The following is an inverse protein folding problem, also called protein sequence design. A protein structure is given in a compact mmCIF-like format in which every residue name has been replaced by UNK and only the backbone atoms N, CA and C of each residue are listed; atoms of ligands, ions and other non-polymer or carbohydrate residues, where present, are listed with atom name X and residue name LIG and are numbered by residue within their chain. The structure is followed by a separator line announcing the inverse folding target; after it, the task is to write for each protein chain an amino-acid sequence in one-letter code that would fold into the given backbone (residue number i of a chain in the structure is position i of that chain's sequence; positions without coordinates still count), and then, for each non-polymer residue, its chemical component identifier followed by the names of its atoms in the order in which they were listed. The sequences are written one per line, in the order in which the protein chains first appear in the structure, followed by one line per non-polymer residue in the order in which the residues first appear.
data_IF_337219619164
#
_entry.id   IF_337219619164
#
_cell.length_a   1.000
_cell.length_b   1.000
_cell.length_c   1.000
_cell.angle_alpha   90.00
_cell.angle_beta   90.00
_cell.angle_gamma   90.00
#
_symmetry.space_group_name_H-M   'P 1'
#
loop_
_entity.id
_entity.type
_entity.pdbx_description
1 polymer ?
#
# COMPACT_ATOMS: atom_id res chain seq x y z
N UNK A 1 -21.15 -52.45 -50.99
CA UNK A 1 -19.72 -52.07 -51.40
C UNK A 1 -19.51 -51.56 -52.67
N UNK A 2 -19.17 -50.75 -53.09
CA UNK A 2 -18.05 -49.75 -54.20
C UNK A 2 -18.85 -48.17 -53.60
N UNK A 3 -16.90 -47.86 -53.18
CA UNK A 3 -16.45 -46.50 -53.05
C UNK A 3 -15.64 -45.88 -54.39
N UNK A 4 -16.41 -44.97 -54.70
CA UNK A 4 -15.18 -44.20 -56.36
C UNK A 4 -15.15 -42.78 -55.52
N UNK A 5 -14.18 -42.17 -55.41
CA UNK A 5 -13.34 -41.27 -54.85
C UNK A 5 -13.29 -40.02 -56.21
N UNK A 6 -13.66 -38.97 -55.84
CA UNK A 6 -12.91 -38.03 -56.64
C UNK A 6 -12.66 -36.28 -55.66
N UNK A 7 -11.73 -36.09 -55.66
CA UNK A 7 -11.06 -34.28 -55.12
C UNK A 7 -11.55 -33.80 -56.07
N UNK A 8 -11.34 -32.20 -55.87
CA UNK A 8 -11.01 -31.19 -56.93
C UNK A 8 -10.48 -30.26 -55.75
N UNK A 9 -9.79 -29.68 -55.89
CA UNK A 9 -9.23 -28.49 -54.49
C UNK A 9 -9.53 -27.10 -55.50
N UNK A 10 -8.73 -25.93 -54.77
CA UNK A 10 -8.52 -24.61 -55.19
C UNK A 10 -10.04 -23.38 -54.82
N UNK A 11 -9.85 -22.52 -54.17
CA UNK A 11 -8.89 -21.28 -53.93
C UNK A 11 -9.04 -20.70 -52.75
N UNK A 12 -7.72 -19.86 -52.18
CA UNK A 12 -7.71 -18.74 -50.95
C UNK A 12 -8.16 -17.44 -52.05
N UNK A 13 -8.82 -16.81 -51.00
CA UNK A 13 -8.90 -15.35 -50.93
C UNK A 13 -8.95 -14.49 -49.46
N UNK A 14 -8.14 -13.44 -49.36
CA UNK A 14 -7.79 -12.63 -48.61
C UNK A 14 -9.03 -11.71 -48.57
N UNK A 15 -9.69 -11.36 -47.54
CA UNK A 15 -10.19 -10.49 -47.21
C UNK A 15 -9.39 -9.08 -45.86
N UNK A 16 -8.84 -8.30 -46.42
CA UNK A 16 -8.90 -6.96 -45.35
C UNK A 16 -9.45 -6.11 -45.27
N UNK A 17 -9.72 -5.50 -44.21
CA UNK A 17 -10.35 -4.26 -43.59
C UNK A 17 -11.62 -4.07 -43.72
N UNK A 18 -12.18 -4.08 -42.47
CA UNK A 18 -12.61 -2.86 -42.24
C UNK A 18 -12.89 -2.78 -40.58
N UNK A 19 -12.03 -1.26 -40.43
CA UNK A 19 -11.86 -1.03 -38.48
C UNK A 19 -12.86 0.02 -38.29
N UNK A 20 -13.69 -0.29 -37.87
CA UNK A 20 -14.95 1.09 -37.13
C UNK A 20 -14.27 0.90 -36.11
N UNK A 21 -13.57 2.11 -35.81
CA UNK A 21 -13.49 3.35 -34.59
C UNK A 21 -14.85 3.79 -33.95
N UNK A 22 -15.26 3.29 -33.20
CA UNK A 22 -15.99 3.80 -32.36
C UNK A 22 -15.81 3.51 -30.70
N UNK A 23 -16.21 4.63 -30.21
CA UNK A 23 -15.00 4.85 -28.58
C UNK A 23 -16.69 4.23 -27.44
N UNK A 24 -16.59 2.93 -27.09
CA UNK A 24 -17.50 2.57 -26.57
C UNK A 24 -17.27 3.12 -24.72
N UNK A 25 -18.14 3.78 -24.87
CA UNK A 25 -18.90 4.24 -23.24
C UNK A 25 -19.38 2.67 -22.57
N UNK A 26 -19.28 2.60 -21.72
CA UNK A 26 -20.24 1.29 -21.11
C UNK A 26 -20.98 1.46 -20.70
N UNK A 27 -22.44 0.51 -21.54
CA UNK A 27 -23.92 1.18 -21.16
C UNK A 27 -24.10 0.18 -19.86
N UNK A 28 -24.09 0.17 -18.97
CA UNK A 28 -24.70 -0.40 -17.81
C UNK A 28 -25.96 -1.09 -18.23
N UNK A 29 -26.31 -2.00 -18.27
CA UNK A 29 -27.42 -2.97 -18.50
C UNK A 29 -27.98 -3.46 -17.43
N UNK A 30 -28.87 -2.85 -16.38
CA UNK A 30 -29.55 -2.96 -15.01
C UNK A 30 -30.33 -4.28 -15.76
N UNK A 31 -29.75 -5.57 -14.92
CA UNK A 31 -31.01 -6.52 -15.06
C UNK A 31 -31.79 -6.54 -13.76
N UNK A 32 -33.13 -6.19 -14.17
CA UNK A 32 -34.19 -5.82 -13.79
C UNK A 32 -35.31 -6.78 -13.92
N UNK A 33 -35.51 -8.32 -13.24
CA UNK A 33 -36.49 -9.43 -13.50
C UNK A 33 -37.63 -8.70 -13.03
N UNK A 34 -38.57 -8.43 -13.96
CA UNK A 34 -40.10 -8.31 -13.93
C UNK A 34 -40.81 -8.57 -15.49
N UNK A 35 -41.50 -9.81 -15.13
CA UNK A 35 -42.37 -10.43 -16.25
C UNK A 35 -43.28 -9.65 -17.29
N UNK A 36 -42.59 -9.92 -19.00
CA UNK A 36 -43.23 -9.77 -19.78
C UNK A 36 -43.81 -8.39 -20.74
N UNK A 37 -43.19 -8.36 -21.62
CA UNK A 37 -43.26 -7.25 -22.85
C UNK A 37 -42.41 -5.78 -22.70
N UNK A 38 -41.22 -6.26 -23.83
CA UNK A 38 -40.45 -5.35 -24.03
C UNK A 38 -41.09 -4.40 -24.93
N UNK A 39 -40.92 -3.03 -24.48
CA UNK A 39 -41.50 -2.08 -25.25
C UNK A 39 -40.23 -1.15 -25.60
N UNK A 40 -39.67 -0.47 -26.99
CA UNK A 40 -38.68 0.14 -26.53
C UNK A 40 -39.08 1.43 -26.98
N UNK A 41 -38.94 2.45 -26.43
CA UNK A 41 -39.06 3.93 -26.79
C UNK A 41 -37.92 4.79 -27.13
N UNK A 42 -37.82 4.90 -27.83
CA UNK A 42 -36.70 6.36 -28.59
C UNK A 42 -36.90 7.59 -27.59
N UNK A 43 -35.50 8.08 -27.55
CA UNK A 43 -35.60 9.65 -27.00
C UNK A 43 -35.43 10.21 -27.96
N UNK A 44 -36.05 11.11 -27.91
CA UNK A 44 -35.93 12.66 -28.62
C UNK A 44 -34.50 13.27 -28.92
N UNK A 45 -34.10 13.74 -29.67
CA UNK A 45 -32.89 14.84 -29.89
C UNK A 45 -33.02 16.21 -29.33
N UNK A 46 -32.65 16.63 -28.03
CA UNK A 46 -32.36 18.14 -28.07
C UNK A 46 -30.63 18.64 -28.09
N UNK A 47 -31.10 20.05 -28.99
CA UNK A 47 -30.03 20.72 -29.63
C UNK A 47 -29.40 21.44 -28.46
N UNK A 48 -28.05 21.80 -28.67
CA UNK A 48 -27.01 22.93 -28.63
C UNK A 48 -27.40 24.25 -27.62
N UNK A 49 -27.07 24.89 -27.03
CA UNK A 49 -26.53 26.52 -26.80
C UNK A 49 -25.31 26.63 -25.97
N UNK A 50 -24.50 26.65 -26.15
CA UNK A 50 -23.46 27.65 -26.21
C UNK A 50 -23.78 29.07 -25.48
N UNK A 51 -23.17 30.01 -24.40
CA UNK A 51 -22.73 31.01 -24.84
C UNK A 51 -21.35 31.37 -23.61
N UNK A 52 -19.94 31.84 -24.09
CA UNK A 52 -19.70 32.75 -23.67
C UNK A 52 -18.87 33.39 -22.51
N UNK A 53 -17.41 33.33 -22.08
CA UNK A 53 -16.59 34.18 -21.20
C UNK A 53 -16.97 35.51 -21.20
N UNK A 54 -16.26 36.37 -20.18
CA UNK A 54 -15.63 37.40 -20.31
C UNK A 54 -13.96 37.46 -19.45
N UNK A 55 -13.37 38.02 -19.65
CA UNK A 55 -11.80 38.60 -19.46
C UNK A 55 -12.07 39.28 -18.22
N UNK A 56 -11.17 39.66 -17.34
CA UNK A 56 -10.85 40.36 -16.08
C UNK A 56 -9.08 40.03 -15.49
N UNK A 57 -8.69 41.60 -15.20
CA UNK A 57 -7.15 41.42 -15.26
C UNK A 57 -6.31 40.98 -13.79
N UNK A 58 -5.44 41.10 -13.41
CA UNK A 58 -4.77 41.16 -12.25
C UNK A 58 -3.17 41.71 -12.44
N UNK A 59 -3.29 42.77 -11.99
CA UNK A 59 -2.05 43.82 -11.69
C UNK A 59 -1.22 42.73 -11.09
N UNK A 60 0.26 43.43 -10.95
CA UNK A 60 1.23 42.99 -10.59
C UNK A 60 1.43 44.15 -9.02
N UNK A 61 1.89 43.56 -7.60
CA UNK A 61 2.03 44.45 -6.75
C UNK A 61 3.62 43.57 -5.85
N UNK A 62 4.82 44.01 -6.23
CA UNK A 62 6.18 43.79 -5.41
C UNK A 62 5.81 44.44 -4.03
N UNK A 63 5.38 44.08 -3.11
CA UNK A 63 7.16 44.68 -2.36
C UNK A 63 7.43 44.12 -0.94
N UNK A 64 8.78 44.55 -1.04
CA UNK A 64 10.05 44.36 0.21
C UNK A 64 9.88 44.07 1.43
N UNK A 65 10.39 43.34 2.17
CA UNK A 65 11.73 43.79 3.13
C UNK A 65 10.79 44.12 4.48
N UNK A 66 12.14 42.78 5.36
CA UNK A 66 12.57 43.52 6.92
C UNK A 66 12.25 42.61 7.80
N UNK A 67 13.39 41.84 8.18
CA UNK A 67 14.80 42.02 8.76
C UNK A 67 13.99 41.79 10.70
N UNK A 68 14.06 40.86 10.91
CA UNK A 68 13.34 41.32 12.73
C UNK A 68 15.37 40.02 13.26
N UNK A 69 15.79 40.77 13.97
CA UNK A 69 17.17 40.20 14.44
C UNK A 69 17.14 39.42 16.00
N UNK A 70 17.78 37.90 15.59
CA UNK A 70 17.72 37.12 16.74
C UNK A 70 18.35 37.83 18.34
N UNK A 71 17.65 37.52 19.29
CA UNK A 71 18.22 37.75 20.51
C UNK A 71 18.37 36.22 21.32
N UNK A 72 20.24 36.06 21.68
CA UNK A 72 20.27 34.83 22.18
C UNK A 72 20.00 35.58 23.73
N UNK A 73 20.60 34.80 24.56
CA UNK A 73 21.27 34.52 25.84
C UNK A 73 21.78 33.55 26.16
N UNK A 74 23.59 33.65 26.55
CA UNK A 74 24.47 32.60 27.25
C UNK A 74 24.72 32.92 28.34
N UNK A 75 24.83 31.29 29.12
CA UNK A 75 25.94 31.20 29.76
C UNK A 75 25.40 30.81 31.31
N UNK A 76 25.93 30.04 32.12
CA UNK A 76 25.93 29.79 33.88
C UNK A 76 25.82 28.49 33.85
N UNK A 77 26.61 27.55 34.15
CA UNK A 77 27.42 27.34 35.82
C UNK A 77 26.37 26.36 36.86
N UNK A 78 27.13 25.48 37.40
CA UNK A 78 27.73 24.52 38.07
C UNK A 78 27.59 23.36 38.43
N UNK A 79 27.91 22.32 39.07
CA UNK A 79 28.11 21.81 40.26
C UNK A 79 26.88 20.81 40.69
N UNK A 80 27.15 19.35 41.08
CA UNK A 80 28.20 18.68 41.35
C UNK A 80 27.47 18.02 42.84
N UNK A 81 26.93 17.15 42.49
CA UNK A 81 26.45 15.82 43.80
C UNK A 81 26.99 14.49 43.17
N UNK A 82 28.33 13.71 43.64
CA UNK A 82 28.51 13.06 44.57
C UNK A 82 27.43 12.15 44.58
N UNK A 83 28.12 10.57 44.25
CA UNK A 83 27.55 9.45 44.13
C UNK A 83 27.98 8.49 45.66
N UNK A 84 27.46 8.30 46.55
CA UNK A 84 27.65 6.95 47.34
C UNK A 84 26.87 5.92 47.19
N UNK A 85 27.85 5.08 47.33
CA UNK A 85 27.37 3.32 47.36
C UNK A 85 27.30 2.84 48.37
N UNK A 86 25.99 2.15 48.90
CA UNK A 86 25.46 1.55 49.83
C UNK A 86 25.50 -0.29 49.56
N UNK A 87 26.17 -0.79 49.90
CA UNK A 87 25.99 -2.41 49.95
C UNK A 87 25.50 -3.00 50.96
N UNK A 88 24.61 -4.10 51.27
CA UNK A 88 23.85 -4.42 52.29
C UNK A 88 24.66 -5.50 53.02
N UNK A 89 24.43 -6.03 54.19
CA UNK A 89 24.73 -6.61 55.10
C UNK A 89 23.38 -7.30 55.79
N UNK A 90 23.51 -8.47 56.16
CA UNK A 90 22.71 -9.58 56.39
C UNK A 90 22.18 -9.85 57.97
N UNK A 91 20.57 -10.26 57.67
CA UNK A 91 19.62 -10.85 58.58
C UNK A 91 18.68 -11.74 58.47
N UNK A 92 18.78 -13.13 59.48
CA UNK A 92 17.78 -13.86 59.36
C UNK A 92 16.69 -13.90 59.86
N UNK A 93 15.51 -14.05 59.87
CA UNK A 93 14.62 -14.63 60.26
C UNK A 93 13.77 -15.91 59.63
N UNK A 94 13.41 -16.97 60.67
CA UNK A 94 13.08 -18.19 60.05
C UNK A 94 11.56 -18.13 60.06
N UNK A 95 10.87 -17.76 59.54
CA UNK A 95 9.21 -17.93 59.63
C UNK A 95 8.78 -19.04 58.14
N UNK A 96 8.00 -20.12 59.14
CA UNK A 96 7.62 -21.51 58.25
C UNK A 96 6.34 -21.15 58.12
N UNK A 97 6.08 -21.39 56.40
CA UNK A 97 4.68 -21.16 55.92
C UNK A 97 4.58 -22.55 55.37
N UNK A 98 3.19 -22.89 56.06
CA UNK A 98 2.56 -23.88 55.89
C UNK A 98 2.26 -24.10 54.64
N UNK A 99 2.53 -25.03 53.83
CA UNK A 99 2.11 -25.66 52.55
C UNK A 99 0.34 -25.84 52.24
N UNK A 100 -0.22 -25.16 51.74
CA UNK A 100 -1.60 -25.45 51.14
C UNK A 100 -1.35 -25.46 49.55
N UNK A 101 -1.77 -27.17 49.38
CA UNK A 101 -1.99 -27.38 48.16
C UNK A 101 -3.07 -27.06 47.44
N UNK A 102 -3.48 -26.15 46.71
CA UNK A 102 -4.14 -26.11 45.48
C UNK A 102 -3.70 -26.70 44.36
N UNK A 103 -5.31 -27.35 44.58
CA UNK A 103 -5.39 -28.26 42.84
C UNK A 103 -5.04 -27.41 41.78
N UNK A 104 -4.53 -27.94 40.58
CA UNK A 104 -3.81 -27.21 39.62
C UNK A 104 -5.30 -26.84 38.86
N UNK A 105 -6.22 -26.17 38.59
CA UNK A 105 -6.68 -25.36 37.79
C UNK A 105 -6.39 -25.55 36.68
N UNK A 106 -7.07 -26.29 35.56
CA UNK A 106 -6.27 -26.62 34.53
C UNK A 106 -6.68 -24.40 33.75
N UNK A 107 -5.60 -24.51 33.43
CA UNK A 107 -5.48 -23.22 32.97
C UNK A 107 -5.88 -23.04 31.21
N UNK A 108 -7.50 -23.13 31.36
CA UNK A 108 -7.93 -23.19 29.69
C UNK A 108 -6.53 -21.96 29.04
N UNK A 109 -6.03 -22.61 28.23
CA UNK A 109 -5.32 -21.78 27.34
C UNK A 109 -5.70 -20.73 26.84
N UNK A 110 -5.37 -19.13 27.45
CA UNK A 110 -5.60 -18.40 26.62
C UNK A 110 -5.13 -18.25 24.92
N UNK A 111 -5.75 -18.43 24.47
CA UNK A 111 -5.35 -18.39 22.78
C UNK A 111 -4.86 -16.74 23.15
N UNK A 112 -3.75 -16.55 22.92
CA UNK A 112 -3.32 -15.07 22.98
C UNK A 112 -3.58 -14.56 21.79
N UNK A 113 -4.95 -13.68 21.86
CA UNK A 113 -6.00 -12.79 20.87
C UNK A 113 -4.47 -11.75 20.87
N UNK A 114 -3.96 -11.58 19.66
CA UNK A 114 -2.97 -11.01 19.15
C UNK A 114 -4.29 -9.70 18.69
N UNK A 115 -3.93 -8.88 19.19
CA UNK A 115 -4.87 -6.81 19.01
C UNK A 115 -5.72 -7.47 17.55
N UNK A 116 -6.69 -8.24 17.13
CA UNK A 116 -7.19 -8.43 16.09
C UNK A 116 -7.52 -6.65 15.84
N UNK A 117 -6.42 -6.30 14.54
CA UNK A 117 -6.65 -4.88 13.63
C UNK A 117 -8.63 -4.98 13.30
N UNK A 118 -9.04 -4.32 14.00
CA UNK A 118 -10.76 -4.41 13.73
C UNK A 118 -11.52 -4.35 12.73
N UNK A 119 -10.25 -3.58 11.37
CA UNK A 119 -10.37 -3.07 10.14
C UNK A 119 -10.49 -4.66 9.33
N UNK A 120 -9.60 -5.61 9.91
CA UNK A 120 -9.62 -6.88 9.16
C UNK A 120 -10.72 -8.00 9.32
N UNK A 121 -10.97 -8.53 8.26
CA UNK A 121 -12.28 -9.66 8.66
C UNK A 121 -11.44 -10.90 8.91
N UNK A 122 -11.14 -11.17 10.02
CA UNK A 122 -10.50 -12.25 10.73
C UNK A 122 -11.36 -13.68 10.81
N UNK A 123 -12.29 -13.47 11.04
CA UNK A 123 -13.18 -14.63 10.63
C UNK A 123 -13.60 -15.21 9.37
N UNK A 124 -13.33 -14.53 8.26
CA UNK A 124 -13.66 -15.00 6.65
C UNK A 124 -12.39 -15.33 6.50
N UNK A 125 -11.63 -14.71 7.11
CA UNK A 125 -9.49 -14.79 6.34
C UNK A 125 -9.64 -14.41 4.74
N UNK A 126 -9.95 -13.76 3.94
CA UNK A 126 -9.97 -13.38 2.29
C UNK A 126 -8.66 -13.51 2.07
N UNK A 127 -8.32 -14.15 1.25
CA UNK A 127 -7.14 -13.28 0.67
C UNK A 127 -6.78 -11.74 0.01
N UNK A 128 -8.02 -11.67 -0.52
CA UNK A 128 -7.79 -10.59 -0.89
C UNK A 128 -8.83 -9.64 -0.05
N UNK A 129 -8.11 -8.29 0.66
CA UNK A 129 -9.07 -7.47 1.97
C UNK A 129 -9.26 -6.28 0.91
N UNK A 130 -9.19 -5.78 0.11
CA UNK A 130 -9.44 -4.70 -0.83
C UNK A 130 -9.15 -4.93 -2.10
N UNK A 131 -10.29 -3.92 -3.10
CA UNK A 131 -10.08 -3.90 -4.49
C UNK A 131 -10.34 -2.51 -5.03
N UNK A 132 -9.16 -1.89 -5.56
CA UNK A 132 -9.50 -0.71 -6.39
C UNK A 132 -8.34 -0.71 -7.90
N UNK A 133 -9.16 0.17 -8.31
CA UNK A 133 -9.30 0.54 -9.90
C UNK A 133 -8.67 -1.17 -10.61
N UNK A 134 -9.49 -1.80 -10.84
CA UNK A 134 -9.17 -3.64 -11.27
C UNK A 134 -8.07 -4.27 -10.63
N UNK A 135 -7.34 -3.80 -9.78
CA UNK A 135 -6.46 -4.66 -9.05
C UNK A 135 -6.93 -4.83 -7.49
N UNK A 136 -6.46 -6.25 -7.11
CA UNK A 136 -7.17 -6.90 -5.55
C UNK A 136 -5.67 -6.70 -4.97
N UNK A 137 -5.88 -6.34 -3.71
CA UNK A 137 -4.70 -6.20 -2.78
C UNK A 137 -4.80 -6.54 -1.17
N UNK A 138 -4.03 -7.74 -1.01
CA UNK A 138 -3.72 -8.13 0.38
C UNK A 138 -2.59 -7.44 1.44
N UNK A 139 -3.44 -7.41 2.83
CA UNK A 139 -2.63 -6.65 3.84
C UNK A 139 -1.95 -7.39 4.49
N UNK A 140 -0.60 -8.20 4.66
CA UNK A 140 0.00 -8.86 4.95
C UNK A 140 -0.66 -9.28 6.72
N UNK A 141 -1.01 -7.70 7.56
CA UNK A 141 -1.29 -7.72 8.86
C UNK A 141 -2.94 -7.82 8.93
N UNK A 142 -3.60 -8.21 8.39
CA UNK A 142 -4.56 -8.81 8.62
C UNK A 142 -4.17 -10.92 8.25
N UNK A 143 -3.48 -10.77 8.17
CA UNK A 143 -3.19 -12.50 7.97
C UNK A 143 -1.88 -12.28 8.98
N UNK A 144 -1.73 -14.01 8.54
CA UNK A 144 -0.55 -14.74 9.99
C UNK A 144 0.37 -13.96 10.80
N UNK A 145 -0.90 -13.37 11.95
CA UNK A 145 -0.88 -12.75 12.95
C UNK A 145 0.25 -11.44 13.11
N UNK A 146 -0.21 -10.51 12.00
CA UNK A 146 0.47 -9.50 12.24
C UNK A 146 2.11 -9.43 12.02
N UNK A 147 2.57 -10.59 11.21
CA UNK A 147 3.80 -10.60 10.89
C UNK A 147 4.67 -9.65 9.61
N UNK A 148 5.99 -8.91 10.48
CA UNK A 148 6.17 -8.17 9.81
C UNK A 148 7.77 -9.12 9.00
N UNK A 149 8.26 -8.66 7.68
CA UNK A 149 9.15 -9.38 6.83
C UNK A 149 10.66 -8.20 6.38
N UNK A 150 11.47 -8.69 6.55
CA UNK A 150 12.51 -8.31 5.72
C UNK A 150 11.90 -8.09 3.92
N UNK A 151 12.51 -6.79 3.09
CA UNK A 151 11.88 -6.76 1.90
C UNK A 151 12.27 -7.71 1.13
N UNK A 152 13.31 -8.68 1.24
CA UNK A 152 13.24 -9.97 0.46
C UNK A 152 12.09 -10.53 0.58
N UNK A 153 11.80 -10.93 2.00
CA UNK A 153 10.31 -12.00 2.34
C UNK A 153 9.15 -11.38 2.26
N UNK A 154 9.12 -10.39 2.35
CA UNK A 154 8.29 -9.42 1.65
C UNK A 154 7.71 -9.83 0.72
N UNK A 155 8.85 -9.83 -0.50
CA UNK A 155 8.33 -10.06 -1.99
C UNK A 155 7.91 -11.63 -2.35
N UNK A 156 8.51 -12.42 -1.19
CA UNK A 156 8.08 -13.72 -1.87
C UNK A 156 7.57 -14.17 -1.10
N UNK A 157 6.47 -13.38 -0.01
CA UNK A 157 5.41 -13.66 0.72
C UNK A 157 4.61 -13.35 -0.03
N UNK A 158 4.27 -12.67 -0.89
CA UNK A 158 3.01 -11.82 -1.80
C UNK A 158 3.15 -13.27 -2.93
N UNK A 159 4.44 -12.99 -3.60
CA UNK A 159 4.52 -14.34 -4.57
C UNK A 159 4.14 -15.55 -4.26
N UNK A 160 4.43 -16.32 -3.04
CA UNK A 160 3.39 -17.33 -2.26
C UNK A 160 2.25 -17.31 -2.15
N UNK A 161 1.34 -16.14 -2.27
CA UNK A 161 0.30 -16.32 -2.59
C UNK A 161 -0.71 -16.60 -3.73
N UNK A 162 0.19 -16.99 -4.29
CA UNK A 162 -0.36 -17.64 -5.89
C UNK A 162 -0.70 -16.50 -6.88
N UNK A 163 -1.66 -17.05 -7.86
CA UNK A 163 -2.77 -15.88 -8.47
C UNK A 163 -1.87 -15.08 -9.39
N UNK A 164 -0.63 -14.68 -9.24
CA UNK A 164 0.36 -13.49 -10.18
C UNK A 164 -0.03 -12.43 -8.58
N UNK A 165 0.16 -12.56 -7.34
CA UNK A 165 0.54 -11.45 -6.13
C UNK A 165 1.74 -11.57 -6.28
N UNK A 166 2.23 -10.03 -6.69
CA UNK A 166 3.59 -9.44 -6.14
C UNK A 166 3.52 -8.29 -4.87
N UNK A 167 4.86 -7.92 -4.00
CA UNK A 167 4.47 -6.96 -3.36
C UNK A 167 4.30 -5.52 -4.44
N UNK A 168 3.62 -4.78 -3.76
CA UNK A 168 2.80 -3.67 -4.48
C UNK A 168 3.73 -2.12 -5.01
N UNK A 169 3.55 -2.15 -6.53
CA UNK A 169 3.92 -1.16 -7.05
C UNK A 169 3.09 0.21 -7.06
N UNK A 170 3.71 1.33 -6.76
CA UNK A 170 2.84 2.49 -6.86
C UNK A 170 3.20 3.08 -8.24
N UNK A 171 2.34 2.69 -8.82
CA UNK A 171 2.90 3.55 -10.55
C UNK A 171 2.31 4.87 -10.69
N UNK A 172 0.67 5.30 -10.12
CA UNK A 172 0.00 6.41 -10.71
C UNK A 172 -0.41 6.92 -9.07
N UNK A 173 -0.71 8.53 -9.12
CA UNK A 173 -0.83 8.88 -8.01
C UNK A 173 -2.52 8.63 -6.84
N UNK A 174 -3.26 8.29 -8.04
CA UNK A 174 -4.90 7.47 -7.51
C UNK A 174 -4.41 6.49 -6.38
N UNK A 175 -3.20 5.23 -6.81
CA UNK A 175 -2.74 4.47 -6.01
C UNK A 175 -1.85 5.12 -4.69
N UNK A 176 -1.15 5.51 -4.68
CA UNK A 176 -0.45 6.29 -3.54
C UNK A 176 -1.50 6.52 -2.83
N UNK A 177 -2.60 7.33 -3.52
CA UNK A 177 -3.35 8.05 -2.62
C UNK A 177 -4.48 6.79 -1.79
N UNK A 178 -4.72 5.56 -2.39
CA UNK A 178 -5.48 4.45 -2.32
C UNK A 178 -4.45 3.56 -0.95
N UNK A 179 -2.79 3.24 -1.64
CA UNK A 179 -1.85 3.16 -0.21
C UNK A 179 -2.22 4.09 1.21
N UNK A 180 -1.60 5.01 0.37
CA UNK A 180 -2.34 5.93 1.79
C UNK A 180 -3.19 6.15 3.11
N UNK A 181 -4.27 6.06 1.81
CA UNK A 181 -5.34 5.77 2.92
C UNK A 181 -5.86 4.83 3.73
N UNK A 182 -5.10 3.29 3.05
CA UNK A 182 -5.12 2.18 3.55
C UNK A 182 -4.20 2.24 5.05
N UNK A 183 -3.09 2.75 4.53
CA UNK A 183 -2.16 3.04 6.16
C UNK A 183 -2.50 4.03 7.15
N UNK A 184 -3.78 4.86 7.00
CA UNK A 184 -4.09 6.04 7.72
C UNK A 184 -5.36 4.89 8.48
N UNK A 185 -5.96 4.30 7.47
CA UNK A 185 -7.62 3.42 7.94
C UNK A 185 -6.71 2.50 9.00
N UNK A 186 -6.14 1.38 8.67
CA UNK A 186 -5.45 0.65 9.45
C UNK A 186 -4.20 0.82 10.46
N UNK A 187 -3.80 2.00 10.58
CA UNK A 187 -2.99 2.71 11.66
C UNK A 187 -1.78 2.05 11.30
N UNK A 188 -1.11 2.04 10.34
CA UNK A 188 0.27 1.23 10.23
C UNK A 188 1.03 2.35 9.43
N UNK A 189 2.54 1.92 10.51
CA UNK A 189 3.27 3.10 10.65
C UNK A 189 4.27 2.89 9.45
N UNK A 190 4.36 1.82 8.83
CA UNK A 190 5.37 1.74 7.47
C UNK A 190 4.72 0.50 6.63
N UNK A 191 5.08 -0.01 5.58
CA UNK A 191 4.51 -0.58 4.87
C UNK A 191 6.07 -1.10 3.82
N UNK A 192 5.95 -2.38 3.31
CA UNK A 192 7.05 -2.57 2.07
C UNK A 192 6.05 -2.59 1.07
N UNK A 193 6.97 -2.18 -0.33
CA UNK A 193 6.40 -1.82 -1.66
C UNK A 193 7.72 -2.77 -2.55
N UNK A 194 7.90 -2.84 -4.11
CA UNK A 194 8.07 -3.63 -4.97
C UNK A 194 9.56 -2.75 -5.42
N UNK A 195 9.46 -1.92 -4.46
CA UNK A 195 10.67 -0.51 -5.09
C UNK A 195 11.90 -0.84 -5.02
N UNK A 196 13.06 -1.15 -5.52
CA UNK A 196 14.32 -1.63 -5.26
C UNK A 196 15.10 -0.77 -6.26
N UNK A 197 16.61 -0.71 -5.71
CA UNK A 197 17.87 0.37 -6.80
C UNK A 197 18.81 -1.34 -6.13
N UNK A 198 18.17 -2.04 -6.10
CA UNK A 198 19.47 -3.40 -5.74
C UNK A 198 19.86 -3.69 -7.06
N UNK A 199 21.17 -4.05 -7.59
CA UNK A 199 22.05 -4.16 -8.70
C UNK A 199 21.58 -2.96 -9.92
N UNK A 200 21.17 -2.17 -9.60
CA UNK A 200 21.09 -0.74 -10.13
C UNK A 200 21.62 0.70 -9.76
N UNK A 201 21.66 1.47 -10.30
CA UNK A 201 21.73 2.65 -10.06
C UNK A 201 20.23 3.83 -10.00
N UNK A 202 19.43 3.27 -10.72
CA UNK A 202 18.00 3.27 -10.46
C UNK A 202 17.13 2.76 -9.95
N UNK A 203 15.71 3.35 -9.58
CA UNK A 203 14.81 2.93 -8.88
C UNK A 203 13.88 2.50 -9.54
N UNK A 204 13.06 1.11 -9.07
CA UNK A 204 12.54 0.54 -10.58
C UNK A 204 11.50 -0.11 -9.43
N UNK A 205 10.69 -0.66 -10.03
CA UNK A 205 9.27 -1.56 -9.17
C UNK A 205 9.78 -3.28 -10.04
N UNK A 206 9.42 -4.06 -9.15
CA UNK A 206 9.87 -5.34 -9.36
C UNK A 206 8.98 -6.03 -10.81
N UNK A 207 7.81 -5.46 -11.14
CA UNK A 207 7.05 -5.41 -12.21
C UNK A 207 8.11 -5.39 -13.55
N UNK A 208 8.99 -4.06 -13.45
CA UNK A 208 9.60 -3.43 -14.74
C UNK A 208 9.06 -2.07 -15.24
N UNK A 209 7.71 -2.26 -14.80
CA UNK A 209 6.87 -1.17 -15.65
C UNK A 209 7.45 0.24 -15.00
N UNK A 210 7.49 1.73 -15.69
CA UNK A 210 7.87 2.50 -15.08
C UNK A 210 7.02 3.89 -15.47
N UNK A 211 6.09 4.92 -15.04
CA UNK A 211 5.27 5.74 -15.28
C UNK A 211 5.81 7.17 -14.75
N UNK A 212 6.90 6.92 -14.18
CA UNK A 212 7.79 8.37 -13.83
C UNK A 212 7.38 9.18 -13.09
N UNK A 213 6.13 8.12 -12.12
CA UNK A 213 5.74 8.88 -10.98
C UNK A 213 6.22 8.53 -9.74
N UNK A 214 6.70 9.64 -8.92
CA UNK A 214 7.33 9.38 -7.75
C UNK A 214 6.54 10.39 -6.43
N UNK A 215 6.37 9.75 -5.21
CA UNK A 215 6.21 10.20 -3.91
C UNK A 215 6.77 10.38 -3.02
N UNK A 216 7.77 10.63 -3.50
CA UNK A 216 9.10 10.51 -2.60
C UNK A 216 9.22 11.47 -1.48
N UNK A 217 9.40 11.67 0.16
CA UNK A 217 8.56 12.18 1.42
C UNK A 217 9.70 13.62 0.78
N UNK A 218 9.71 14.12 1.23
CA UNK A 218 10.22 15.31 1.42
C UNK A 218 10.79 15.87 2.79
N UNK A 219 10.92 14.60 3.47
CA UNK A 219 11.60 14.63 4.63
C UNK A 219 11.76 13.21 5.42
N UNK A 220 12.94 13.02 5.75
CA UNK A 220 13.84 11.90 6.79
C UNK A 220 13.90 12.25 8.11
N UNK A 221 14.77 10.92 8.21
CA UNK A 221 15.13 10.66 9.55
C UNK A 221 16.29 11.97 10.02
N UNK A 222 16.65 12.27 9.16
CA UNK A 222 17.92 13.15 9.38
C UNK A 222 17.09 14.80 8.67
N UNK A 223 15.66 15.11 8.50
CA UNK A 223 15.25 16.30 8.13
C UNK A 223 15.53 16.49 6.75
N UNK A 224 16.15 15.41 5.73
CA UNK A 224 16.03 15.82 4.43
C UNK A 224 15.35 15.26 3.23
N UNK A 225 14.88 15.43 2.18
CA UNK A 225 14.43 14.69 1.17
C UNK A 225 14.60 13.64 1.25
N UNK A 226 13.47 12.61 1.00
CA UNK A 226 13.89 10.79 0.19
C UNK A 226 14.59 11.08 -1.08
N UNK A 227 15.03 10.11 -1.80
CA UNK A 227 15.86 8.91 -1.23
C UNK A 227 16.93 9.78 -0.50
N UNK A 228 17.36 9.29 0.43
CA UNK A 228 18.49 9.98 1.17
C UNK A 228 19.76 8.83 1.94
N UNK A 229 19.65 7.87 1.76
CA UNK A 229 20.21 6.68 2.05
C UNK A 229 21.08 7.03 3.60
N UNK A 230 19.92 7.76 4.59
CA UNK A 230 20.50 8.17 5.43
C UNK A 230 21.14 7.04 6.80
N UNK A 231 20.73 5.89 6.39
CA UNK A 231 21.14 4.19 7.37
C UNK A 231 22.13 4.09 6.45
N UNK A 232 22.60 4.17 4.90
CA UNK A 232 23.44 3.72 4.18
C UNK A 232 23.14 2.10 3.75
N UNK A 233 23.34 1.56 2.56
CA UNK A 233 22.64 0.74 2.07
C UNK A 233 21.08 0.61 2.01
N UNK A 234 20.47 1.94 1.92
CA UNK A 234 19.35 1.79 1.80
C UNK A 234 18.54 1.51 0.47
N UNK A 235 18.46 0.66 0.07
CA UNK A 235 18.09 0.17 -1.48
C UNK A 235 16.72 -0.36 -1.89
N UNK A 236 15.95 -0.35 -0.86
CA UNK A 236 14.85 -0.84 -0.52
C UNK A 236 13.21 0.29 -0.45
N UNK A 237 12.20 0.40 -1.16
CA UNK A 237 11.53 1.28 -0.88
C UNK A 237 10.50 1.03 -0.02
N UNK A 238 9.85 1.81 1.11
CA UNK A 238 9.24 1.71 1.88
C UNK A 238 8.18 2.86 1.76
N UNK A 239 6.65 2.75 2.28
CA UNK A 239 6.37 3.62 2.37
C UNK A 239 6.17 4.06 3.61
N UNK A 240 6.29 5.32 4.36
CA UNK A 240 6.13 5.81 5.78
C UNK A 240 5.31 6.29 6.17
N UNK A 241 4.24 6.56 7.03
CA UNK A 241 3.23 7.19 7.66
C UNK A 241 3.45 7.89 8.79
N UNK A 242 4.12 8.92 9.31
CA UNK A 242 4.80 9.96 10.03
C UNK A 242 4.25 11.11 10.30
N UNK A 243 5.02 12.44 9.71
CA UNK A 243 4.64 13.42 9.50
C UNK A 243 4.20 13.85 7.82
N UNK A 244 3.68 12.53 7.30
CA UNK A 244 2.85 12.97 6.28
C UNK A 244 3.58 11.27 5.84
N UNK A 245 2.74 10.89 4.47
CA UNK A 245 2.65 9.56 3.87
C UNK A 245 3.47 9.83 2.32
N UNK A 246 5.01 9.01 2.63
CA UNK A 246 5.40 9.14 1.50
C UNK A 246 6.16 8.25 1.71
N UNK A 247 7.25 8.11 -0.14
CA UNK A 247 8.38 7.51 -0.29
C UNK A 247 9.00 7.06 0.47
N UNK A 248 10.07 6.38 1.16
CA UNK A 248 11.47 6.31 1.84
C UNK A 248 12.33 5.38 1.41
N UNK A 249 13.77 5.84 1.11
CA UNK A 249 14.55 4.42 0.88
C UNK A 249 14.81 3.92 2.60
N UNK A 250 15.00 2.94 2.32
CA UNK A 250 15.11 2.11 3.57
C UNK A 250 16.29 0.62 3.43
N UNK A 251 16.70 0.49 4.93
CA UNK A 251 17.26 -0.76 4.76
C UNK A 251 16.22 -1.99 4.45
N UNK A 252 17.06 -2.70 3.96
CA UNK A 252 15.93 -4.16 2.90
C UNK A 252 15.76 -5.01 4.32
N UNK A 253 16.45 -4.82 5.07
CA UNK A 253 16.77 -5.91 6.24
C UNK A 253 15.65 -5.53 7.78
N UNK A 254 15.35 -4.37 7.27
CA UNK A 254 14.61 -3.51 8.19
C UNK A 254 12.78 -4.80 8.11
N UNK A 255 12.29 -4.68 9.22
CA UNK A 255 11.37 -5.26 9.41
C UNK A 255 9.97 -4.81 9.24
N UNK A 256 9.25 -4.93 8.05
CA UNK A 256 8.02 -4.32 8.06
C UNK A 256 6.17 -5.25 7.46
N UNK A 257 5.20 -4.73 7.62
CA UNK A 257 4.38 -5.32 7.32
C UNK A 257 4.46 -4.99 5.19
N UNK A 258 3.76 -6.06 4.53
CA UNK A 258 3.45 -5.19 3.24
C UNK A 258 2.38 -5.40 2.55
N UNK A 259 1.98 -4.95 1.68
CA UNK A 259 0.77 -4.72 0.85
C UNK A 259 1.47 -5.65 -0.62
N UNK A 260 0.72 -6.63 -0.73
CA UNK A 260 0.70 -7.33 -1.73
C UNK A 260 -0.68 -7.03 -2.63
N UNK A 261 -0.57 -7.35 -4.25
CA UNK A 261 -1.74 -6.81 -5.13
C UNK A 261 -1.36 -7.52 -6.43
N UNK A 262 -2.42 -7.85 -6.99
CA UNK A 262 -2.87 -8.57 -8.56
C UNK A 262 -3.70 -7.71 -9.38
N UNK A 263 -3.90 -7.92 -10.75
CA UNK A 263 -4.84 -7.95 -11.44
C UNK A 263 -6.46 -9.03 -10.80
N UNK A 264 -7.08 -7.85 -10.33
CA UNK A 264 -8.46 -8.29 -9.60
C UNK A 264 -9.36 -9.77 -10.53
N UNK A 265 -9.05 -9.33 -12.10
CA UNK A 265 -9.62 -10.40 -13.26
C UNK A 265 -8.84 -11.28 -13.94
N UNK A 266 -8.06 -11.82 -13.29
CA UNK A 266 -7.05 -13.46 -14.14
C UNK A 266 -6.60 -14.22 -12.80
N UNK A 267 -6.89 -15.30 -13.15
CA UNK A 267 -7.80 -16.26 -14.03
C UNK A 267 -8.73 -17.31 -13.33
N UNK A 268 -9.64 -17.27 -14.12
CA UNK A 268 -10.95 -18.36 -13.96
C UNK A 268 -10.31 -19.63 -15.21
#
# INVERSE_FOLDING_TARGET
MKTIILFVLTTAVWAEELYVKNEGTPVIFGVGSDGDHIMVRSPGVLRSTSPQSPSGQTLQGQHQGQFFTSGQPSSGQRLGQVFTSGQPSPGQRLGQFLSSQSKPTRVLSQQTILPQNRFCDHARRPIVDEVFQGRAYHFSWCHNGGRSYTWYDASHHCQRLGNGFQAVSIEHPNEDNFVAGVLRTYQMRDIWTSGTKLGSYQWYWETGVSTGYTNWSNTGRLGRSQPDNADGNEQCLAVVNSLGVGWHDSRCNTLRPVICETEAFYRQ
#
